data_IF_972728639628
#
_entry.id   IF_972728639628
#
_cell.length_a   1.000
_cell.length_b   1.000
_cell.length_c   1.000
_cell.angle_alpha   90.00
_cell.angle_beta   90.00
_cell.angle_gamma   90.00
#
_symmetry.space_group_name_H-M   'P 1'
#
loop_
_entity.id
_entity.type
_entity.pdbx_description
1 polymer ?
#
# COMPACT_ATOMS: atom_id res chain seq x y z
N UNK A 1 -4.49 -17.69 4.55
CA UNK A 1 -3.22 -17.87 5.10
C UNK A 1 -2.78 -16.03 5.05
N UNK A 2 -2.57 -15.00 5.72
CA UNK A 2 -2.74 -13.69 5.59
C UNK A 2 -1.60 -13.39 4.85
N UNK A 3 -1.51 -12.08 4.23
CA UNK A 3 -0.74 -11.47 3.71
C UNK A 3 -0.44 -9.52 4.11
N UNK A 4 0.54 -9.31 4.85
CA UNK A 4 0.22 -7.77 4.88
C UNK A 4 0.86 -7.03 3.52
N UNK A 5 0.06 -6.16 2.91
CA UNK A 5 0.61 -5.35 2.22
C UNK A 5 1.15 -3.84 2.43
N UNK A 6 2.00 -3.48 2.08
CA UNK A 6 2.21 -2.01 2.73
C UNK A 6 2.72 -1.70 1.19
N UNK A 7 1.32 -0.54 1.24
CA UNK A 7 1.67 0.21 -0.19
C UNK A 7 2.11 1.31 -0.29
N UNK A 8 2.97 1.71 -1.12
CA UNK A 8 3.47 3.16 -0.96
C UNK A 8 3.93 4.40 0.21
N UNK A 9 4.59 3.47 1.29
CA UNK A 9 5.15 3.91 2.21
C UNK A 9 6.99 4.46 1.95
N UNK A 10 6.89 5.40 1.04
CA UNK A 10 7.92 5.63 0.47
C UNK A 10 8.40 7.54 0.56
N UNK A 11 9.48 7.55 0.15
CA UNK A 11 10.39 9.04 0.80
C UNK A 11 9.20 10.05 0.02
N UNK A 12 9.31 10.31 -0.76
CA UNK A 12 8.12 10.94 -1.77
C UNK A 12 6.77 11.20 -0.76
N UNK A 13 6.00 10.31 -0.87
CA UNK A 13 4.98 10.34 0.16
C UNK A 13 4.97 10.89 1.49
N UNK A 14 6.14 9.91 1.94
CA UNK A 14 5.69 10.46 3.71
C UNK A 14 6.64 11.39 4.10
N UNK A 15 8.05 12.12 3.38
CA UNK A 15 8.99 13.02 3.76
C UNK A 15 8.57 14.36 3.51
N UNK A 16 8.75 15.61 4.53
CA UNK A 16 7.76 16.66 4.14
C UNK A 16 8.86 16.96 2.49
N UNK A 17 9.64 17.16 2.38
CA UNK A 17 10.58 17.18 1.50
C UNK A 17 10.31 16.30 -0.02
N UNK A 18 9.53 15.11 0.38
CA UNK A 18 9.33 14.19 -1.01
C UNK A 18 8.59 14.99 -2.22
N UNK A 19 8.78 14.49 -3.57
CA UNK A 19 8.09 15.11 -4.06
C UNK A 19 6.69 14.97 -4.16
N UNK A 20 5.79 14.17 -3.71
CA UNK A 20 4.34 14.26 -3.48
C UNK A 20 3.96 14.01 -1.83
N UNK A 21 4.16 14.65 -0.72
CA UNK A 21 4.23 14.60 0.43
C UNK A 21 2.81 14.57 0.89
N UNK A 22 2.17 13.10 1.10
CA UNK A 22 1.09 12.83 1.91
C UNK A 22 0.77 13.40 3.45
N UNK A 23 0.34 14.82 4.19
CA UNK A 23 0.47 15.36 5.08
C UNK A 23 -0.16 14.36 5.90
N UNK A 24 0.09 14.57 7.32
CA UNK A 24 -0.10 13.26 8.31
C UNK A 24 0.07 11.80 7.99
N UNK A 25 0.30 11.37 6.91
CA UNK A 25 1.00 10.02 6.93
C UNK A 25 2.12 9.37 7.54
N UNK A 26 2.87 10.31 7.70
CA UNK A 26 4.00 9.64 9.43
C UNK A 26 3.41 9.11 10.36
N UNK A 27 1.92 9.58 10.85
CA UNK A 27 1.45 8.60 11.99
C UNK A 27 1.06 7.29 11.65
N UNK A 28 1.40 6.90 10.46
CA UNK A 28 0.70 5.63 9.81
C UNK A 28 1.95 4.46 10.38
N UNK A 29 3.68 5.08 10.34
CA UNK A 29 4.58 4.57 10.47
C UNK A 29 4.76 3.46 11.86
N UNK A 30 4.39 4.12 13.17
CA UNK A 30 4.22 3.28 14.32
C UNK A 30 3.34 1.82 14.25
N UNK A 31 1.81 1.87 14.01
CA UNK A 31 0.99 1.31 13.86
C UNK A 31 1.23 -0.07 12.43
N UNK A 32 1.58 1.03 11.06
CA UNK A 32 1.98 -0.20 10.18
C UNK A 32 3.74 -1.38 10.69
N UNK A 33 4.72 -0.94 11.29
CA UNK A 33 5.25 -1.34 12.32
C UNK A 33 5.22 -2.31 13.22
N UNK A 34 3.76 -1.95 13.80
CA UNK A 34 3.59 -3.27 14.78
C UNK A 34 2.79 -4.19 13.74
N UNK A 35 2.29 -3.95 12.74
CA UNK A 35 1.46 -5.06 12.06
C UNK A 35 2.44 -5.76 11.30
N UNK A 36 3.48 -5.27 10.62
CA UNK A 36 4.97 -5.93 10.16
C UNK A 36 5.39 -7.31 11.85
N UNK A 37 5.88 -6.55 12.95
CA UNK A 37 5.96 -7.47 14.31
C UNK A 37 5.08 -8.65 13.95
N UNK A 38 3.86 -8.25 13.92
CA UNK A 38 2.44 -9.26 14.37
C UNK A 38 3.01 -10.06 13.16
N UNK A 39 3.00 -10.02 11.95
CA UNK A 39 3.10 -10.75 10.64
C UNK A 39 4.08 -12.29 10.85
N UNK A 40 5.38 -11.09 10.66
CA UNK A 40 6.34 -11.59 11.00
C UNK A 40 6.02 -12.70 12.43
N UNK A 41 6.04 -12.17 13.69
CA UNK A 41 5.40 -13.10 14.97
C UNK A 41 4.97 -14.57 14.67
N UNK A 42 4.06 -14.73 13.01
CA UNK A 42 3.45 -15.72 12.74
C UNK A 42 3.66 -16.34 11.32
N UNK A 43 5.05 -15.82 10.99
CA UNK A 43 5.81 -16.71 10.02
C UNK A 43 4.66 -16.29 8.50
N UNK A 44 3.89 -14.83 8.99
CA UNK A 44 3.03 -14.83 7.28
C UNK A 44 3.79 -13.47 6.96
N UNK A 45 3.52 -13.13 5.20
CA UNK A 45 4.27 -12.80 4.57
C UNK A 45 3.95 -11.17 4.53
N UNK A 46 5.02 -10.50 4.80
CA UNK A 46 4.97 -8.68 4.61
C UNK A 46 5.65 -8.64 3.37
N UNK A 47 4.74 -7.97 2.35
CA UNK A 47 5.04 -7.58 0.76
C UNK A 47 4.76 -6.13 1.04
N UNK A 48 5.78 -5.32 0.57
CA UNK A 48 6.05 -3.86 0.61
C UNK A 48 5.77 -3.34 -1.32
N UNK A 49 4.90 -2.87 -1.41
CA UNK A 49 4.40 -2.22 -2.61
C UNK A 49 4.61 -0.89 -3.03
N UNK A 50 5.42 -0.75 -3.75
CA UNK A 50 5.98 0.54 -4.50
C UNK A 50 5.69 1.37 -5.90
N UNK A 51 4.91 2.46 -5.86
CA UNK A 51 5.30 2.98 -7.10
C UNK A 51 6.55 3.39 -7.28
N UNK A 52 6.71 3.08 -8.76
CA UNK A 52 8.65 2.66 -9.81
C UNK A 52 7.89 3.37 -11.05
N UNK A 53 7.84 4.91 -11.46
CA UNK A 53 7.89 5.20 -12.46
C UNK A 53 8.96 5.73 -13.35
N UNK A 54 8.72 5.26 -14.65
CA UNK A 54 9.63 5.34 -15.70
C UNK A 54 10.02 7.52 -15.75
N UNK A 55 11.29 8.32 -16.32
CA UNK A 55 11.13 9.14 -16.22
C UNK A 55 10.27 9.92 -16.81
N UNK A 56 9.54 8.88 -18.27
CA UNK A 56 8.28 9.63 -19.02
C UNK A 56 7.32 9.07 -18.36
N UNK A 57 6.41 9.33 -17.54
CA UNK A 57 4.84 8.64 -16.91
C UNK A 57 3.82 9.62 -17.24
N UNK A 58 2.81 8.66 -18.31
CA UNK A 58 1.21 10.05 -18.25
C UNK A 58 1.03 10.10 -17.19
N UNK A 59 1.11 9.91 -16.00
CA UNK A 59 0.77 9.97 -14.49
C UNK A 59 1.24 11.40 -13.81
N UNK A 60 2.23 11.86 -14.70
CA UNK A 60 2.75 12.74 -14.32
C UNK A 60 1.99 14.49 -14.31
N UNK A 61 1.57 13.60 -15.62
CA UNK A 61 0.43 14.86 -16.04
C UNK A 61 -0.84 15.77 -15.03
N UNK A 62 -1.22 14.62 -13.80
CA UNK A 62 -1.97 14.86 -12.93
C UNK A 62 -1.70 15.03 -11.76
N UNK A 63 -0.35 14.09 -11.35
CA UNK A 63 0.23 13.96 -10.28
C UNK A 63 1.50 14.72 -9.59
N UNK A 64 2.39 15.18 -10.96
CA UNK A 64 3.20 15.76 -10.97
C UNK A 64 4.32 14.94 -10.95
N UNK A 65 5.73 15.01 -10.95
CA UNK A 65 6.59 13.80 -11.42
C UNK A 65 7.22 13.49 -9.59
N UNK A 66 6.87 12.18 -9.24
CA UNK A 66 7.25 11.56 -8.13
C UNK A 66 7.23 9.71 -8.30
N UNK A 67 8.25 9.61 -7.17
CA UNK A 67 8.57 7.62 -7.19
C UNK A 67 9.29 7.62 -8.47
N UNK A 68 9.66 7.64 -8.81
CA UNK A 68 10.66 7.10 -10.36
C UNK A 68 11.42 6.47 -9.66
N UNK A 69 11.53 5.57 -10.92
CA UNK A 69 12.58 4.29 -10.65
C UNK A 69 14.23 4.62 -10.43
N UNK A 70 15.03 4.45 -9.22
CA UNK A 70 16.75 4.86 -8.48
C UNK A 70 16.36 5.76 -8.42
N UNK A 71 15.77 6.62 -8.19
CA UNK A 71 15.46 7.92 -7.39
C UNK A 71 15.09 7.70 -5.72
N UNK A 72 15.93 8.39 -4.79
CA UNK A 72 15.70 8.62 -3.44
C UNK A 72 14.17 8.20 -3.22
N UNK A 73 13.44 9.22 -3.87
CA UNK A 73 11.84 9.57 -3.30
C UNK A 73 10.99 8.18 -3.57
N UNK A 74 11.48 7.63 -4.74
CA UNK A 74 11.23 6.32 -4.97
C UNK A 74 11.46 5.13 -3.98
N UNK A 75 12.53 4.97 -2.99
CA UNK A 75 12.93 4.60 -1.76
C UNK A 75 12.10 4.18 -0.78
N UNK A 76 11.71 3.22 -0.33
CA UNK A 76 10.66 3.07 1.44
C UNK A 76 11.55 3.68 2.18
N UNK A 77 10.84 4.44 3.12
CA UNK A 77 11.15 4.82 4.43
C UNK A 77 11.99 4.43 5.39
N UNK A 78 13.00 4.97 5.65
CA UNK A 78 14.36 3.96 6.65
C UNK A 78 13.39 3.97 8.18
N UNK A 79 12.47 4.46 8.42
CA UNK A 79 11.44 4.27 9.18
C UNK A 79 10.72 3.13 9.57
N UNK A 80 10.74 2.44 8.43
CA UNK A 80 9.61 0.80 8.41
C UNK A 80 10.65 0.04 8.83
N UNK A 81 10.32 -0.98 9.91
CA UNK A 81 11.42 -2.11 10.21
C UNK A 81 11.39 -2.92 8.77
N UNK A 82 11.74 -2.96 7.52
CA UNK A 82 11.93 -3.56 6.40
C UNK A 82 13.21 -4.62 6.47
N UNK A 83 13.16 -5.29 5.97
CA UNK A 83 14.28 -6.40 5.80
C UNK A 83 14.78 -7.01 4.53
N UNK A 84 15.65 -7.15 4.18
CA UNK A 84 16.35 -7.41 2.92
C UNK A 84 15.63 -8.73 2.25
N UNK A 85 14.90 -9.67 3.06
CA UNK A 85 14.71 -10.62 2.92
C UNK A 85 12.77 -10.36 2.68
N UNK A 86 12.57 -8.96 2.87
CA UNK A 86 11.00 -8.99 2.38
C UNK A 86 10.52 -9.17 0.79
N UNK A 87 9.55 -9.30 0.45
CA UNK A 87 9.19 -9.05 -0.79
C UNK A 87 8.55 -8.01 -1.31
N UNK A 88 9.05 -7.64 -2.26
CA UNK A 88 8.47 -6.61 -2.71
C UNK A 88 7.98 -6.24 -4.77
N UNK A 89 7.03 -5.50 -4.44
CA UNK A 89 6.62 -5.67 -5.80
C UNK A 89 6.44 -4.37 -6.41
N UNK A 90 6.93 -3.81 -7.36
CA UNK A 90 6.42 -2.79 -7.65
C UNK A 90 5.59 -2.91 -8.52
N UNK A 91 5.05 -1.24 -8.84
CA UNK A 91 3.66 -1.23 -9.42
C UNK A 91 4.11 0.69 -10.03
N UNK A 92 2.94 0.39 -11.13
CA UNK A 92 3.36 1.38 -11.76
C UNK A 92 2.04 2.41 -12.48
N UNK A 93 0.55 2.20 -11.39
CA UNK A 93 -0.39 2.59 -11.26
C UNK A 93 -0.83 2.03 -10.31
N UNK A 94 -1.92 2.74 -9.53
CA UNK A 94 -2.96 2.52 -7.90
C UNK A 94 -2.87 1.07 -7.49
N UNK A 95 -3.61 0.37 -8.39
CA UNK A 95 -3.86 -1.18 -8.17
C UNK A 95 -2.31 -1.88 -8.00
N UNK A 96 -1.95 -2.14 -6.65
CA UNK A 96 -1.14 -3.41 -6.56
C UNK A 96 -0.99 -4.46 -7.25
N UNK A 97 -2.20 -5.24 -8.21
CA UNK A 97 -2.34 -6.11 -8.71
C UNK A 97 -2.04 -5.65 -10.28
N UNK A 98 -2.01 -4.48 -11.09
CA UNK A 98 -2.26 -4.21 -12.17
C UNK A 98 -1.47 -4.58 -13.18
N UNK A 99 -0.71 -5.21 -14.21
CA UNK A 99 0.72 -5.77 -14.78
C UNK A 99 1.68 -5.89 -13.42
N UNK A 100 1.26 -6.23 -12.69
CA UNK A 100 2.38 -6.79 -11.64
C UNK A 100 2.48 -8.58 -11.28
N UNK A 101 3.53 -8.83 -10.59
CA UNK A 101 3.35 -10.62 -9.94
C UNK A 101 3.12 -10.84 -8.75
N UNK A 102 2.10 -9.60 -8.42
CA UNK A 102 1.21 -9.86 -6.89
C UNK A 102 1.04 -10.48 -6.76
N UNK A 103 -0.36 -11.21 -7.86
CA UNK A 103 -1.08 -12.47 -7.59
C UNK A 103 -0.95 -13.80 -7.40
N UNK A 104 0.27 -13.81 -8.53
CA UNK A 104 0.97 -14.99 -8.91
C UNK A 104 2.11 -15.32 -7.26
N UNK A 105 2.82 -14.39 -7.03
CA UNK A 105 3.12 -14.14 -5.11
C UNK A 105 2.40 -15.17 -4.45
N UNK A 106 1.47 -14.47 -4.43
CA UNK A 106 0.01 -14.40 -3.31
C UNK A 106 -0.61 -16.02 -3.63
N UNK A 107 -0.28 -16.34 -4.83
CA UNK A 107 -0.74 -17.58 -5.04
C UNK A 107 -0.10 -18.87 -4.42
N UNK A 108 1.22 -18.33 -4.61
CA UNK A 108 2.38 -19.09 -4.51
C UNK A 108 2.64 -19.26 -3.01
N UNK A 109 2.44 -18.28 -2.13
CA UNK A 109 1.76 -18.47 -0.94
C UNK A 109 0.83 -18.92 -0.01
N UNK A 110 -0.22 -18.86 -0.91
CA UNK A 110 -1.78 -20.01 -0.71
C UNK A 110 -2.04 -18.71 0.29
N UNK A 111 -2.15 -17.37 -0.30
CA UNK A 111 -2.76 -16.65 0.66
C UNK A 111 -4.14 -16.30 0.51
N UNK A 112 -4.78 -16.21 1.44
CA UNK A 112 -6.69 -15.94 0.87
C UNK A 112 -6.92 -14.51 1.39
N UNK A 113 -6.25 -14.08 2.21
CA UNK A 113 -6.78 -13.26 2.99
C UNK A 113 -5.83 -12.08 3.11
N UNK A 114 -5.54 -10.33 2.51
CA UNK A 114 -5.22 -9.29 2.68
C UNK A 114 -5.33 -8.50 3.85
N UNK A 115 -4.16 -8.19 4.52
CA UNK A 115 -4.37 -6.66 4.93
C UNK A 115 -3.97 -6.02 4.85
N UNK A 116 -4.47 -4.49 4.03
CA UNK A 116 -3.78 -3.87 3.24
C UNK A 116 -3.79 -2.01 4.40
N UNK A 117 -2.56 -1.99 4.01
CA UNK A 117 -1.86 -0.69 4.89
C UNK A 117 -0.94 0.28 4.11
N UNK A 118 -0.95 1.70 4.46
CA UNK A 118 -0.19 2.32 3.38
C UNK A 118 -1.01 3.42 3.09
N UNK A 119 -0.56 4.30 1.99
CA UNK A 119 -1.26 5.34 0.98
C UNK A 119 -1.56 5.26 -0.27
N UNK A 120 -2.36 6.07 -0.79
CA UNK A 120 -3.68 7.28 -0.05
C UNK A 120 -4.58 5.81 -0.04
N UNK A 121 -5.14 5.96 0.92
CA UNK A 121 -6.82 5.53 1.30
C UNK A 121 -7.35 5.44 0.12
N UNK A 122 -7.89 6.28 -0.65
CA UNK A 122 -8.88 6.85 -1.76
C UNK A 122 -7.95 6.29 -3.21
N UNK A 123 -6.99 6.07 -3.05
CA UNK A 123 -6.05 5.69 -4.46
C UNK A 123 -5.47 4.59 -4.34
N UNK A 124 -4.69 4.26 -4.25
CA UNK A 124 -3.67 2.94 -4.09
C UNK A 124 -4.37 2.19 -3.34
N UNK A 125 -4.74 2.36 -2.02
CA UNK A 125 -5.77 1.54 -1.04
C UNK A 125 -6.97 0.49 -1.74
N UNK A 126 -7.61 1.86 -1.94
CA UNK A 126 -8.85 1.70 -2.53
C UNK A 126 -8.73 0.82 -4.06
N UNK A 127 -8.06 1.24 -4.94
CA UNK A 127 -7.87 0.40 -6.00
C UNK A 127 -7.39 -1.01 -5.63
N UNK A 128 -6.58 -1.05 -4.99
CA UNK A 128 -5.87 -2.45 -4.43
C UNK A 128 -6.74 -3.21 -4.09
N UNK A 129 -7.38 -2.84 -2.99
CA UNK A 129 -9.21 -3.34 -2.07
C UNK A 129 -9.94 -4.05 -3.06
N UNK A 130 -10.91 -3.15 -4.19
CA UNK A 130 -11.47 -3.42 -4.91
C UNK A 130 -10.95 -4.97 -5.99
N UNK A 131 -9.52 -4.27 -6.56
CA UNK A 131 -8.74 -5.78 -7.36
C UNK A 131 -8.77 -6.78 -6.45
N UNK A 132 -8.88 -6.65 -4.90
CA UNK A 132 -8.20 -8.01 -4.16
C UNK A 132 -9.56 -9.11 -4.70
N UNK A 133 -10.52 -7.86 -3.74
CA UNK A 133 -12.06 -8.44 -3.71
C UNK A 133 -12.62 -8.88 -5.07
N UNK A 134 -12.32 -8.65 -6.21
CA UNK A 134 -12.64 -8.95 -7.52
C UNK A 134 -12.10 -10.72 -7.81
N UNK A 135 -10.61 -10.47 -7.49
CA UNK A 135 -10.06 -11.64 -7.36
C UNK A 135 -10.25 -12.62 -6.23
N UNK A 136 -11.36 -12.57 -5.45
CA UNK A 136 -11.79 -13.43 -4.26
C UNK A 136 -10.60 -13.26 -3.34
N UNK A 137 -9.75 -12.57 -3.22
CA UNK A 137 -9.55 -12.38 -1.66
C UNK A 137 -10.03 -11.93 -0.75
N UNK A 138 -9.88 -11.83 0.48
CA UNK A 138 -10.61 -11.52 1.88
C UNK A 138 -9.87 -10.32 2.08
N UNK A 139 -10.58 -9.01 2.08
CA UNK A 139 -9.88 -7.98 2.25
C UNK A 139 -10.17 -7.23 3.66
N UNK A 140 -8.82 -6.84 4.35
CA UNK A 140 -8.97 -6.33 5.50
C UNK A 140 -8.46 -4.83 5.75
N UNK A 141 -8.83 -3.83 6.04
CA UNK A 141 -8.08 -2.70 6.38
C UNK A 141 -7.84 -2.35 7.53
N UNK A 142 -6.80 -2.03 8.27
CA UNK A 142 -6.87 -1.13 9.57
C UNK A 142 -6.81 0.09 9.45
N UNK A 143 -7.82 0.87 10.19
CA UNK A 143 -8.06 2.44 9.74
C UNK A 143 -7.13 2.81 10.23
N UNK A 144 -6.36 2.76 11.46
CA UNK A 144 -5.18 3.07 12.16
C UNK A 144 -3.79 3.32 11.12
N UNK A 145 -3.70 2.02 9.44
CA UNK A 145 -2.91 2.26 9.05
C UNK A 145 -3.27 2.69 7.66
N UNK A 146 -3.91 3.38 7.60
CA UNK A 146 -4.14 3.95 6.40
C UNK A 146 -4.75 5.40 6.56
N UNK A 147 -4.01 6.26 5.11
CA UNK A 147 -4.30 7.79 5.47
C UNK A 147 -4.53 8.12 3.74
N UNK A 148 -5.32 9.06 4.01
CA UNK A 148 -5.30 9.82 2.76
C UNK A 148 -5.57 11.69 3.41
N UNK A 149 -5.27 12.89 2.40
CA UNK A 149 -4.97 14.21 2.32
C UNK A 149 -6.55 14.74 3.01
N UNK A 150 -7.80 14.06 2.55
CA UNK A 150 -8.73 15.00 2.74
C UNK A 150 -10.03 13.33 3.83
N UNK A 151 -10.36 14.02 5.39
CA UNK A 151 -11.24 13.20 6.28
C UNK A 151 -12.85 12.54 5.49
N UNK A 152 -12.86 13.15 4.73
CA UNK A 152 -14.66 13.21 3.73
C UNK A 152 -14.72 11.53 3.09
N UNK A 153 -13.20 11.64 2.24
CA UNK A 153 -13.06 10.48 1.35
C UNK A 153 -11.97 9.38 1.92
N UNK A 154 -11.70 9.98 3.42
CA UNK A 154 -11.13 8.38 4.26
C UNK A 154 -12.32 7.70 4.46
N UNK A 155 -13.24 8.82 5.43
CA UNK A 155 -14.55 8.04 5.98
C UNK A 155 -15.38 6.90 4.45
N UNK A 156 -15.41 7.95 3.21
CA UNK A 156 -16.31 7.22 2.62
C UNK A 156 -15.64 6.07 1.56
N UNK A 157 -14.29 5.95 1.88
CA UNK A 157 -13.25 4.50 1.07
C UNK A 157 -13.61 3.70 1.94
N UNK A 158 -13.29 3.89 3.41
CA UNK A 158 -13.61 2.63 4.67
C UNK A 158 -15.27 1.87 4.58
N UNK A 159 -16.11 3.38 4.46
CA UNK A 159 -17.54 2.76 4.46
C UNK A 159 -17.40 2.40 2.49
N UNK A 160 -16.95 2.22 1.87
CA UNK A 160 -17.02 1.37 0.61
C UNK A 160 -16.60 0.24 0.60
N UNK A 161 -15.33 -0.06 1.24
CA UNK A 161 -14.28 -1.27 1.61
C UNK A 161 -15.19 -2.23 2.59
N UNK A 162 -16.00 -1.59 3.28
CA UNK A 162 -16.91 -3.03 3.81
C UNK A 162 -18.21 -2.86 3.41
N UNK A 163 -19.05 -2.28 3.17
CA UNK A 163 -20.43 -2.17 2.96
C UNK A 163 -20.78 -2.62 0.97
N UNK A 164 -19.29 -2.37 -0.02
CA UNK A 164 -19.15 -2.32 -1.12
C UNK A 164 -18.94 -3.96 -1.70
N UNK A 165 -17.33 -3.69 -1.29
CA UNK A 165 -16.12 -4.72 -1.45
C UNK A 165 -16.47 -6.00 -0.63
N UNK A 166 -17.36 -5.71 0.29
CA UNK A 166 -17.10 -6.66 1.15
C UNK A 166 -16.09 -7.39 2.33
N UNK A 167 -15.35 -6.15 2.37
CA UNK A 167 -14.05 -5.82 3.56
C UNK A 167 -14.52 -5.90 4.67
N UNK A 168 -13.47 -6.26 5.65
CA UNK A 168 -13.27 -5.68 7.06
C UNK A 168 -12.71 -4.29 7.59
N UNK A 169 -13.06 -3.55 7.86
CA UNK A 169 -11.83 -2.22 8.77
C UNK A 169 -12.02 -2.79 10.34
N UNK A 170 -10.69 -2.47 10.14
CA UNK A 170 -10.17 -3.08 11.64
C UNK A 170 -9.54 -1.79 12.62
#
# INVERSE_FOLDING_TARGET
MRALLVIDMLKDFIYKDGALPVNGAKKLISPINEKIREFRGKNEPVIFICDSHDEMDEEFDVWGRHAVEGTKGAEIIDELDRREYDIVVTKKRFSAFYNTDLEKTLRGLNVDTLIITGVLTDICVLHTAADAAMRGFKVIVPENCVATVDEEKQKWVLRHIKEVLGGRID
#
